data_IF_975044526799
#
_entry.id   IF_975044526799
#
_cell.length_a   1.000
_cell.length_b   1.000
_cell.length_c   1.000
_cell.angle_alpha   90.00
_cell.angle_beta   90.00
_cell.angle_gamma   90.00
#
_symmetry.space_group_name_H-M   'P 1'
#
loop_
_entity.id
_entity.type
_entity.pdbx_description
1 polymer ?
#
# COMPACT_ATOMS: atom_id res chain seq x y z
N UNK A 1 -59.91 51.70 -13.63
CA UNK A 1 -58.51 51.60 -13.74
C UNK A 1 -58.36 52.36 -12.64
N UNK A 2 -57.10 52.02 -12.29
CA UNK A 2 -56.14 50.84 -12.06
C UNK A 2 -55.70 50.27 -10.93
N UNK A 3 -55.04 49.03 -11.04
CA UNK A 3 -54.59 47.78 -10.01
C UNK A 3 -53.38 48.65 -9.76
N UNK A 4 -53.48 48.97 -8.06
CA UNK A 4 -52.25 48.93 -7.35
C UNK A 4 -51.38 48.25 -7.09
N UNK A 5 -50.52 47.62 -7.73
CA UNK A 5 -49.49 46.29 -7.66
C UNK A 5 -48.97 46.43 -6.35
N UNK A 6 -48.86 46.50 -5.13
CA UNK A 6 -47.99 46.98 -4.11
C UNK A 6 -46.13 45.78 -4.34
N UNK A 7 -45.82 45.98 -4.83
CA UNK A 7 -44.58 45.16 -4.58
C UNK A 7 -43.91 45.67 -3.48
N UNK A 8 -43.70 44.35 -2.95
CA UNK A 8 -43.11 44.35 -1.69
C UNK A 8 -41.15 43.95 -2.02
N UNK A 9 -40.56 45.08 -2.16
CA UNK A 9 -39.24 44.81 -2.38
C UNK A 9 -38.59 43.73 -1.31
N UNK A 10 -37.83 43.12 -1.67
CA UNK A 10 -37.12 41.64 -0.94
C UNK A 10 -35.71 42.83 -0.24
N UNK A 11 -35.92 43.17 0.81
CA UNK A 11 -34.58 43.77 1.77
C UNK A 11 -34.01 42.60 2.30
N UNK A 12 -32.73 42.20 1.38
CA UNK A 12 -31.85 41.38 1.81
C UNK A 12 -31.22 42.06 3.14
N UNK A 13 -31.35 41.50 4.38
CA UNK A 13 -31.42 41.87 5.77
C UNK A 13 -29.66 40.94 5.79
N UNK A 14 -28.77 42.06 5.67
CA UNK A 14 -27.39 41.71 5.63
C UNK A 14 -26.85 41.52 6.94
N UNK A 15 -27.17 40.39 7.09
CA UNK A 15 -26.73 40.03 8.26
C UNK A 15 -25.10 40.08 7.97
N UNK A 16 -25.31 41.28 9.17
CA UNK A 16 -23.64 41.71 9.68
C UNK A 16 -22.95 41.10 10.12
N UNK A 17 -22.57 40.21 9.86
CA UNK A 17 -21.10 38.84 10.31
C UNK A 17 -20.00 39.96 10.79
N UNK A 18 -21.03 40.33 11.95
CA UNK A 18 -19.90 40.85 13.17
C UNK A 18 -18.84 40.09 13.27
N UNK A 19 -17.91 39.95 12.50
CA UNK A 19 -16.34 39.22 12.68
C UNK A 19 -15.78 39.90 13.62
N UNK A 20 -16.56 38.61 15.27
CA UNK A 20 -15.12 38.85 16.29
C UNK A 20 -14.71 38.56 15.64
N UNK A 21 -13.25 39.58 15.70
CA UNK A 21 -11.83 39.70 15.86
C UNK A 21 -11.69 39.24 17.41
N UNK A 22 -11.76 37.83 17.15
CA UNK A 22 -11.16 37.17 18.77
C UNK A 22 -9.44 38.15 19.00
N UNK A 23 -9.34 39.37 19.41
CA UNK A 23 -8.05 39.33 19.56
C UNK A 23 -7.43 38.15 20.32
N UNK A 24 -6.86 37.21 19.93
CA UNK A 24 -6.12 36.11 20.74
C UNK A 24 -5.44 37.10 21.50
N UNK A 25 -5.51 36.98 23.06
CA UNK A 25 -4.76 37.08 23.60
C UNK A 25 -3.41 37.32 23.75
N UNK A 26 -2.83 38.30 23.39
CA UNK A 26 -1.20 38.27 23.02
C UNK A 26 -0.72 37.87 24.48
N UNK A 27 -0.48 36.76 25.08
CA UNK A 27 0.17 36.36 26.31
C UNK A 27 1.78 36.87 26.16
N UNK A 28 1.72 38.11 26.49
CA UNK A 28 3.07 38.67 26.78
C UNK A 28 3.50 37.90 28.16
N UNK A 29 4.03 36.62 27.99
CA UNK A 29 4.85 36.28 28.96
C UNK A 29 6.30 37.01 28.94
N UNK A 30 6.70 37.56 30.14
CA UNK A 30 7.94 38.20 30.41
C UNK A 30 8.98 37.66 31.03
N UNK A 31 9.13 36.49 30.01
CA UNK A 31 10.17 35.58 30.22
C UNK A 31 11.44 36.48 31.04
N UNK A 32 12.43 36.04 31.95
CA UNK A 32 13.55 36.34 32.46
C UNK A 32 14.93 35.82 30.99
N UNK A 33 15.82 36.48 31.06
CA UNK A 33 16.86 35.98 30.58
C UNK A 33 17.36 34.57 30.45
N UNK A 34 17.52 34.46 31.91
CA UNK A 34 17.47 33.06 32.22
C UNK A 34 16.54 31.95 31.76
N UNK A 35 15.72 31.92 31.83
CA UNK A 35 14.62 31.36 31.37
C UNK A 35 14.36 31.07 29.99
N UNK A 36 14.47 31.56 29.08
CA UNK A 36 14.49 31.90 27.97
C UNK A 36 15.62 31.19 27.65
N UNK A 37 17.30 31.08 28.04
CA UNK A 37 18.21 30.50 27.50
C UNK A 37 17.56 29.31 28.46
N UNK A 38 16.89 28.61 29.05
CA UNK A 38 17.24 27.13 29.39
C UNK A 38 15.90 26.60 28.06
N UNK A 39 14.92 27.69 27.94
CA UNK A 39 14.05 27.48 26.79
C UNK A 39 14.67 27.11 25.82
N UNK A 40 15.40 27.56 25.08
CA UNK A 40 16.04 27.32 23.94
C UNK A 40 17.12 26.47 23.49
N UNK A 41 17.62 26.27 25.06
CA UNK A 41 18.81 25.04 25.41
C UNK A 41 17.59 23.59 25.29
N UNK A 42 16.48 23.64 26.21
CA UNK A 42 15.50 22.22 26.08
C UNK A 42 14.85 21.80 24.78
N UNK A 43 14.50 23.50 24.01
CA UNK A 43 14.22 22.76 22.81
C UNK A 43 15.07 22.45 21.59
N UNK A 44 16.20 23.09 21.97
CA UNK A 44 17.17 22.08 21.28
C UNK A 44 17.95 21.03 21.01
N UNK A 45 17.93 20.40 22.72
CA UNK A 45 17.89 19.05 22.87
C UNK A 45 16.76 18.13 22.91
N UNK A 46 15.53 18.51 22.84
CA UNK A 46 14.59 17.97 22.12
C UNK A 46 14.18 17.93 20.55
N UNK A 47 14.77 18.97 20.05
CA UNK A 47 15.04 18.69 18.64
C UNK A 47 16.02 17.63 18.25
N UNK A 48 17.46 17.46 18.62
CA UNK A 48 18.18 16.46 18.54
C UNK A 48 18.22 15.57 19.08
N UNK A 49 17.32 15.16 20.07
CA UNK A 49 16.74 13.84 20.26
C UNK A 49 15.23 13.39 19.20
N UNK A 50 14.62 14.24 19.32
CA UNK A 50 13.62 14.02 18.12
C UNK A 50 14.72 13.72 16.44
N UNK A 51 15.27 14.69 16.30
CA UNK A 51 16.55 14.05 14.80
C UNK A 51 17.08 12.55 15.12
N UNK A 52 17.62 12.61 16.15
CA UNK A 52 18.25 10.66 16.23
C UNK A 52 17.27 9.71 16.48
N UNK A 53 15.92 10.19 16.89
CA UNK A 53 15.17 8.94 16.74
C UNK A 53 14.60 9.02 15.40
N UNK A 54 14.54 10.10 15.10
CA UNK A 54 14.06 9.41 13.43
C UNK A 54 14.98 9.28 12.13
N UNK A 55 16.30 9.45 12.86
CA UNK A 55 17.53 8.67 12.23
C UNK A 55 17.46 7.48 12.53
N UNK A 56 17.11 7.20 13.62
CA UNK A 56 17.07 5.34 13.55
C UNK A 56 16.31 4.65 13.14
N UNK A 57 15.17 5.08 13.08
CA UNK A 57 13.98 4.69 12.82
C UNK A 57 14.28 4.57 11.30
N UNK A 58 14.85 5.77 10.45
CA UNK A 58 14.98 5.40 9.08
C UNK A 58 15.48 4.46 8.54
N UNK A 59 17.18 4.22 9.25
CA UNK A 59 18.11 2.98 9.02
C UNK A 59 17.53 1.84 9.34
N UNK A 60 16.24 1.97 10.58
CA UNK A 60 15.85 0.13 10.46
C UNK A 60 14.51 -0.13 9.34
N UNK A 61 13.88 0.81 8.96
CA UNK A 61 12.77 1.04 7.97
C UNK A 61 13.56 0.49 6.34
N UNK A 62 14.71 1.05 6.41
CA UNK A 62 15.62 0.74 5.36
C UNK A 62 15.84 -0.34 5.09
N UNK A 63 16.09 -0.97 6.16
CA UNK A 63 17.48 -2.26 6.57
C UNK A 63 15.89 -3.31 6.55
N UNK A 64 14.47 -3.05 6.72
CA UNK A 64 13.55 -4.10 7.00
C UNK A 64 12.94 -3.97 5.32
N UNK A 65 13.12 -3.20 4.14
CA UNK A 65 12.35 -2.88 3.37
C UNK A 65 13.15 -3.60 2.49
N UNK A 66 14.65 -3.78 2.17
CA UNK A 66 15.82 -4.24 1.89
C UNK A 66 15.54 -6.04 2.05
N UNK A 67 15.23 -6.46 3.30
CA UNK A 67 14.88 -7.80 3.75
C UNK A 67 13.68 -8.50 2.92
N UNK A 68 12.52 -7.30 2.89
CA UNK A 68 11.17 -7.58 2.55
C UNK A 68 11.24 -7.99 1.23
N UNK A 69 11.86 -6.65 0.30
CA UNK A 69 12.32 -7.02 -0.84
C UNK A 69 12.79 -8.23 -1.44
N UNK A 70 14.04 -8.79 -0.74
CA UNK A 70 14.88 -9.84 -0.96
C UNK A 70 13.80 -11.47 -0.62
N UNK A 71 13.00 -11.29 0.58
CA UNK A 71 12.07 -12.22 0.85
C UNK A 71 11.25 -12.47 -0.48
N UNK A 72 10.35 -11.10 -0.97
CA UNK A 72 9.61 -11.34 -2.25
C UNK A 72 9.85 -11.71 -3.64
N UNK A 73 11.40 -11.41 -3.49
CA UNK A 73 12.12 -12.29 -4.90
C UNK A 73 12.20 -13.53 -4.27
N UNK A 74 13.08 -13.77 -3.76
CA UNK A 74 13.23 -15.66 -3.32
C UNK A 74 11.41 -16.24 -3.61
N UNK A 75 10.62 -15.39 -2.83
CA UNK A 75 9.15 -16.13 -3.12
C UNK A 75 8.92 -16.44 -4.60
N UNK A 76 8.84 -15.05 -5.28
CA UNK A 76 8.58 -14.95 -6.53
C UNK A 76 9.73 -16.17 -7.26
N UNK A 77 10.67 -16.11 -7.13
CA UNK A 77 11.60 -17.66 -7.73
C UNK A 77 10.95 -19.00 -7.50
N UNK A 78 10.65 -19.44 -6.17
CA UNK A 78 9.71 -20.66 -5.80
C UNK A 78 8.36 -20.89 -6.39
N UNK A 79 7.82 -19.54 -6.27
CA UNK A 79 6.39 -19.75 -7.09
C UNK A 79 6.42 -20.08 -8.48
N UNK A 80 7.44 -19.46 -9.45
CA UNK A 80 7.50 -19.81 -10.88
C UNK A 80 8.31 -21.21 -10.74
N UNK A 81 9.04 -21.59 -9.90
CA UNK A 81 9.71 -23.13 -10.32
C UNK A 81 8.54 -24.08 -9.83
N UNK A 82 7.24 -23.88 -8.65
CA UNK A 82 6.43 -24.90 -8.63
C UNK A 82 5.30 -24.97 -9.62
N UNK A 83 5.26 -23.71 -10.36
CA UNK A 83 4.50 -23.56 -11.93
C UNK A 83 5.38 -24.15 -12.89
N UNK A 84 6.28 -24.13 -12.91
CA UNK A 84 7.19 -25.04 -13.62
C UNK A 84 7.22 -26.39 -13.27
N UNK A 85 7.24 -26.98 -12.31
CA UNK A 85 7.34 -28.31 -11.81
C UNK A 85 5.59 -29.07 -12.13
N UNK A 86 4.75 -28.28 -11.68
CA UNK A 86 3.69 -28.52 -12.08
C UNK A 86 2.98 -28.87 -13.39
N UNK A 87 3.37 -27.65 -14.31
CA UNK A 87 3.47 -28.02 -15.87
C UNK A 87 4.38 -29.17 -16.27
N UNK A 88 5.69 -29.33 -15.59
CA UNK A 88 6.05 -30.43 -16.03
C UNK A 88 5.44 -31.73 -15.44
N UNK A 89 4.70 -32.16 -14.48
CA UNK A 89 3.91 -32.94 -13.81
C UNK A 89 3.47 -33.39 -14.80
N UNK A 90 2.25 -32.14 -15.11
CA UNK A 90 0.95 -32.69 -16.33
C UNK A 90 1.55 -32.71 -17.23
N UNK A 91 2.76 -32.31 -18.06
CA UNK A 91 3.04 -33.18 -19.47
C UNK A 91 3.47 -34.45 -19.28
N UNK A 92 4.38 -34.75 -18.35
CA UNK A 92 4.74 -36.43 -17.93
C UNK A 92 3.60 -37.22 -17.75
N UNK A 93 2.46 -36.76 -17.07
CA UNK A 93 1.18 -37.34 -17.11
C UNK A 93 0.18 -37.40 -17.92
N UNK A 94 0.70 -36.65 -19.10
CA UNK A 94 0.05 -36.35 -20.52
C UNK A 94 -0.07 -38.05 -20.76
N UNK A 95 -1.73 -38.27 -21.79
CA UNK A 95 -1.66 -39.37 -22.61
C UNK A 95 -0.58 -39.56 -23.57
N UNK A 96 -0.49 -38.44 -24.29
CA UNK A 96 0.55 -38.37 -25.35
C UNK A 96 1.80 -38.81 -25.28
N UNK A 97 2.74 -37.98 -23.58
CA UNK A 97 3.56 -38.24 -22.97
C UNK A 97 3.86 -39.84 -22.81
N UNK A 98 2.94 -40.22 -22.39
CA UNK A 98 2.78 -41.97 -21.87
C UNK A 98 2.40 -42.93 -23.11
N UNK A 99 2.21 -42.61 -23.86
CA UNK A 99 2.52 -43.02 -25.63
C UNK A 99 3.31 -43.05 -26.13
N UNK A 100 3.67 -41.86 -26.05
CA UNK A 100 5.28 -42.00 -26.86
C UNK A 100 6.38 -42.49 -26.21
N UNK A 101 6.17 -42.42 -24.52
CA UNK A 101 7.25 -42.82 -23.71
C UNK A 101 7.20 -44.79 -23.81
N UNK A 102 5.98 -45.32 -23.87
CA UNK A 102 5.50 -46.58 -24.52
C UNK A 102 5.87 -47.09 -25.64
N UNK A 103 5.65 -46.55 -26.96
CA UNK A 103 6.59 -46.95 -28.15
C UNK A 103 7.46 -46.26 -27.98
N UNK A 104 8.30 -45.46 -27.55
CA UNK A 104 9.84 -45.56 -27.16
C UNK A 104 10.60 -46.38 -26.60
N UNK A 105 10.29 -47.36 -25.27
CA UNK A 105 10.90 -47.90 -24.73
C UNK A 105 9.84 -49.31 -24.12
N UNK A 106 9.02 -49.54 -24.98
CA UNK A 106 8.41 -50.91 -24.72
C UNK A 106 7.49 -51.98 -26.45
N UNK A 107 7.83 -50.54 -27.06
CA UNK A 107 7.72 -50.96 -28.77
C UNK A 107 5.94 -51.04 -28.66
N UNK A 108 5.13 -50.62 -27.53
CA UNK A 108 4.05 -50.57 -27.15
C UNK A 108 3.23 -49.42 -28.16
N UNK A 109 2.18 -49.78 -28.83
CA UNK A 109 0.92 -49.11 -29.22
C UNK A 109 -0.05 -48.76 -29.21
N UNK A 110 -0.77 -47.77 -29.38
CA UNK A 110 -2.40 -47.50 -29.07
C UNK A 110 -3.39 -48.65 -30.14
N UNK A 111 -3.74 -49.36 -29.21
CA UNK A 111 -4.56 -50.43 -30.08
C UNK A 111 -5.74 -49.83 -31.27
N UNK A 112 -6.39 -50.20 -32.25
CA UNK A 112 -7.07 -49.94 -32.85
C UNK A 112 -8.48 -49.85 -32.65
N UNK A 113 -9.47 -49.69 -32.96
CA UNK A 113 -11.15 -50.04 -32.62
C UNK A 113 -11.59 -51.14 -33.21
N UNK A 114 -11.40 -51.79 -32.20
CA UNK A 114 -11.72 -53.64 -32.38
C UNK A 114 -10.72 -54.72 -32.06
N UNK A 115 -9.63 -54.19 -32.00
CA UNK A 115 -8.02 -55.26 -31.79
C UNK A 115 -8.03 -55.91 -29.76
N UNK A 116 -8.83 -55.16 -29.44
CA UNK A 116 -8.65 -55.23 -28.03
C UNK A 116 -10.15 -56.49 -27.41
N UNK A 117 -10.16 -57.34 -27.36
CA UNK A 117 -11.13 -58.41 -27.37
C UNK A 117 -11.17 -58.05 -26.02
N UNK A 118 -12.05 -57.99 -25.53
CA UNK A 118 -12.97 -58.10 -24.03
C UNK A 118 -12.73 -59.16 -23.41
N UNK A 119 -12.03 -59.67 -21.87
CA UNK A 119 -12.57 -61.24 -22.09
C UNK A 119 -14.04 -60.57 -20.76
#
# INVERSE_FOLDING_TARGET
MASSVNIRTYRPQQLAVRESRRAFPRLRIALSRDERRVLIVAAGLALMAGLAITQLFHGRINDTMERTQQLQARNNTVANENIRLLATRAQLASKTHILALAERKLNLFEPDKGQVRRM
#
